data_IF_195124072858
#
_entry.id   IF_195124072858
#
_cell.length_a   1.000
_cell.length_b   1.000
_cell.length_c   1.000
_cell.angle_alpha   90.00
_cell.angle_beta   90.00
_cell.angle_gamma   90.00
#
_symmetry.space_group_name_H-M   'P 1'
#
loop_
_entity.id
_entity.type
_entity.pdbx_description
1 polymer ?
#
# COMPACT_ATOMS: atom_id res chain seq x y z
N UNK A 1 14.12 -12.23 12.85
CA UNK A 1 12.75 -11.67 12.83
C UNK A 1 11.43 -12.15 12.28
N UNK A 2 11.06 -13.02 12.83
CA UNK A 2 9.91 -13.59 12.64
C UNK A 2 8.21 -12.96 12.89
N UNK A 3 7.16 -13.18 12.37
CA UNK A 3 5.94 -12.53 13.86
C UNK A 3 6.00 -13.15 15.31
N UNK A 4 6.71 -14.38 15.38
CA UNK A 4 6.48 -14.47 16.85
C UNK A 4 8.30 -13.81 17.82
N UNK A 5 8.82 -13.06 17.40
CA UNK A 5 9.97 -12.04 17.30
C UNK A 5 8.97 -11.16 17.68
N UNK A 6 7.69 -10.68 17.55
CA UNK A 6 6.91 -9.68 18.37
C UNK A 6 5.32 -10.22 19.27
N UNK A 7 5.60 -11.02 19.52
CA UNK A 7 4.62 -11.94 20.18
C UNK A 7 4.59 -11.02 21.60
N UNK A 8 3.54 -10.40 22.13
CA UNK A 8 3.60 -9.76 23.31
C UNK A 8 4.18 -8.35 23.22
N UNK A 9 4.34 -7.96 22.20
CA UNK A 9 4.78 -6.17 21.67
C UNK A 9 3.61 -5.75 22.03
N UNK A 10 2.66 -4.53 21.80
CA UNK A 10 2.07 -3.62 21.80
C UNK A 10 1.51 -3.26 20.07
N UNK A 11 0.78 -3.49 19.53
CA UNK A 11 0.72 -3.21 18.10
C UNK A 11 1.54 -1.72 17.67
N UNK A 12 2.44 -2.22 16.76
CA UNK A 12 2.85 -1.19 16.17
C UNK A 12 2.22 0.22 15.67
N UNK A 13 2.15 1.13 16.26
CA UNK A 13 1.85 2.51 15.79
C UNK A 13 2.05 2.80 14.63
N UNK A 14 1.41 3.19 13.30
CA UNK A 14 1.87 3.96 12.49
C UNK A 14 2.67 5.35 12.12
N UNK A 15 3.78 5.72 12.09
CA UNK A 15 3.97 6.82 12.25
C UNK A 15 3.23 7.57 11.36
N UNK A 16 3.00 8.99 12.40
CA UNK A 16 2.15 10.00 11.41
C UNK A 16 2.28 10.30 9.55
N UNK A 17 3.17 10.34 9.46
CA UNK A 17 3.28 10.24 7.99
C UNK A 17 2.77 9.45 6.47
N UNK A 18 3.00 8.28 7.89
CA UNK A 18 2.57 6.51 7.30
C UNK A 18 1.16 6.08 7.02
N UNK A 19 0.52 7.08 7.99
CA UNK A 19 -0.89 6.95 8.46
C UNK A 19 -1.81 6.83 6.82
N UNK A 20 -1.51 7.70 6.28
CA UNK A 20 -2.43 8.29 5.18
C UNK A 20 -1.97 7.35 4.06
N UNK A 21 -1.03 7.23 3.90
CA UNK A 21 -0.12 5.74 2.66
C UNK A 21 -1.05 4.38 3.71
N UNK A 22 -1.19 4.21 4.69
CA UNK A 22 -1.60 2.78 5.19
C UNK A 22 -2.83 2.59 5.32
N UNK A 23 -3.70 3.69 5.29
CA UNK A 23 -4.77 3.47 5.12
C UNK A 23 -5.16 3.71 3.52
N UNK A 24 -5.01 4.38 2.79
CA UNK A 24 -5.02 4.15 1.50
C UNK A 24 -4.66 3.18 0.50
N UNK A 25 -3.73 1.89 1.14
CA UNK A 25 -3.11 1.24 0.76
C UNK A 25 -4.12 -0.06 1.19
N UNK A 26 -4.64 0.16 2.64
CA UNK A 26 -5.82 -0.99 3.08
C UNK A 26 -7.10 -0.81 2.45
N UNK A 27 -7.29 0.58 2.00
CA UNK A 27 -8.95 0.75 0.86
C UNK A 27 -8.55 0.52 -0.82
N UNK A 28 -7.27 -0.17 -1.34
CA UNK A 28 -6.62 -0.86 -2.13
C UNK A 28 -6.51 -1.82 -2.29
N UNK A 29 -6.92 -2.32 -1.09
CA UNK A 29 -6.43 -3.91 -0.76
C UNK A 29 -6.68 -5.03 -1.70
N UNK A 30 -8.00 -4.46 -2.18
CA UNK A 30 -8.63 -5.92 -3.69
C UNK A 30 -8.73 -5.50 -4.83
N UNK A 31 -8.22 -4.18 -4.81
CA UNK A 31 -8.25 -3.18 -6.32
C UNK A 31 -6.91 -3.78 -7.12
N UNK A 32 -6.78 -4.80 -7.48
CA UNK A 32 -6.01 -5.37 -8.47
C UNK A 32 -5.92 -5.55 -9.80
N UNK A 33 -5.65 -5.10 -10.28
CA UNK A 33 -5.18 -5.56 -12.45
C UNK A 33 -4.91 -6.86 -11.96
N UNK A 34 -5.56 -8.21 -12.92
CA UNK A 34 -5.04 -9.40 -12.39
C UNK A 34 -5.00 -10.10 -13.95
N UNK A 35 -3.85 -10.84 -14.36
CA UNK A 35 -4.06 -11.77 -15.78
C UNK A 35 -3.93 -12.96 -15.74
N UNK A 36 -3.35 -13.49 -16.71
CA UNK A 36 -3.10 -15.40 -16.23
C UNK A 36 -2.40 -15.40 -15.07
N UNK A 37 -1.36 -14.84 -14.58
CA UNK A 37 -0.44 -15.35 -14.09
C UNK A 37 -0.73 -14.33 -12.43
N UNK A 38 -2.31 -14.29 -12.74
CA UNK A 38 -2.56 -13.32 -10.71
C UNK A 38 -2.04 -11.53 -11.03
N UNK A 39 -2.29 -11.45 -9.81
CA UNK A 39 -1.93 -9.38 -9.64
C UNK A 39 -0.75 -9.28 -10.66
N UNK A 40 -1.11 -8.17 -11.07
CA UNK A 40 0.10 -7.53 -11.93
C UNK A 40 0.58 -6.23 -11.00
N UNK A 41 -0.30 -5.36 -10.43
CA UNK A 41 -0.23 -4.31 -9.74
C UNK A 41 -1.58 -3.69 -9.28
N UNK A 42 -1.80 -2.88 -8.57
CA UNK A 42 -2.86 -2.04 -8.27
C UNK A 42 -3.97 -1.69 -9.18
N UNK A 43 -4.78 -0.95 -9.62
CA UNK A 43 -5.86 -0.30 -10.26
C UNK A 43 -5.28 1.67 -10.09
N UNK A 44 -4.22 1.94 -10.85
CA UNK A 44 -4.07 3.30 -10.54
C UNK A 44 -5.40 4.43 -10.99
N UNK A 45 -6.20 3.69 -11.50
CA UNK A 45 -7.41 4.66 -12.06
C UNK A 45 -8.69 4.85 -10.58
N UNK A 46 -8.26 3.73 -9.56
CA UNK A 46 -8.60 3.94 -8.21
C UNK A 46 -8.28 5.08 -7.23
N UNK A 47 -6.58 4.75 -7.59
CA UNK A 47 -5.92 5.49 -6.57
C UNK A 47 -6.10 6.52 -7.19
N UNK A 48 -5.66 7.12 -7.96
CA UNK A 48 -6.02 8.96 -8.12
C UNK A 48 -7.31 9.26 -8.22
N UNK A 49 -8.62 8.05 -8.26
CA UNK A 49 -9.80 8.92 -7.97
C UNK A 49 -10.07 8.73 -6.32
N UNK A 50 -9.08 8.31 -5.72
CA UNK A 50 -9.55 8.20 -4.45
C UNK A 50 -8.41 9.59 -3.49
N UNK A 51 -7.39 10.00 -4.49
CA UNK A 51 -6.30 10.86 -3.86
C UNK A 51 -6.95 12.22 -4.30
N UNK A 52 -7.91 12.36 -5.43
CA UNK A 52 -8.78 13.59 -6.00
C UNK A 52 -9.28 14.06 -4.92
N UNK A 53 -9.99 13.44 -3.93
CA UNK A 53 -10.88 13.76 -2.77
C UNK A 53 -10.20 13.99 -2.22
N UNK A 54 -9.34 14.00 -1.44
CA UNK A 54 -8.06 14.31 -0.61
C UNK A 54 -7.75 15.31 -0.37
N UNK A 55 -7.79 16.49 -1.51
CA UNK A 55 -7.41 17.71 -1.45
C UNK A 55 -5.84 18.01 -1.50
N UNK A 56 -5.02 17.32 -1.33
CA UNK A 56 -3.66 17.21 -1.31
C UNK A 56 -3.49 18.24 -2.14
N UNK A 57 -1.69 19.05 -1.15
CA UNK A 57 -0.98 19.83 -2.08
C UNK A 57 -0.53 18.76 -3.02
N UNK A 58 0.57 19.54 -4.48
CA UNK A 58 0.78 18.92 -4.97
C UNK A 58 2.24 17.85 -4.71
N UNK A 59 3.19 18.13 -3.94
CA UNK A 59 4.21 17.44 -3.30
C UNK A 59 3.37 16.37 -2.56
N UNK A 60 2.46 16.55 -1.72
CA UNK A 60 2.02 15.88 -0.91
C UNK A 60 1.30 14.27 -1.62
N UNK A 61 0.65 14.65 -3.23
CA UNK A 61 0.01 14.20 -3.70
C UNK A 61 0.95 12.96 -4.87
N UNK A 62 2.33 13.63 -4.77
CA UNK A 62 3.59 12.97 -5.13
C UNK A 62 3.91 11.95 -4.73
N UNK A 63 4.57 12.60 -3.57
CA UNK A 63 4.84 11.86 -2.50
C UNK A 63 4.12 10.31 -1.91
N UNK A 64 2.37 10.46 -1.22
CA UNK A 64 1.72 9.57 -1.36
C UNK A 64 1.57 8.49 -2.86
N UNK A 65 1.51 9.29 -3.42
CA UNK A 65 1.81 7.83 -4.50
C UNK A 65 3.03 7.28 -4.61
N UNK A 66 3.82 8.00 -4.52
CA UNK A 66 5.44 7.16 -4.28
C UNK A 66 5.24 6.14 -3.34
N UNK A 67 4.89 6.61 -2.22
CA UNK A 67 4.54 5.73 -1.03
C UNK A 67 3.87 4.25 -1.04
N UNK A 68 2.23 4.35 -1.86
CA UNK A 68 1.62 3.49 -2.29
C UNK A 68 2.30 2.85 -3.20
N UNK A 69 3.39 3.62 -4.74
CA UNK A 69 3.89 2.41 -5.70
C UNK A 69 5.38 1.39 -4.62
N UNK A 70 5.84 1.62 -3.59
CA UNK A 70 6.81 0.90 -2.73
C UNK A 70 5.74 0.19 -2.06
N UNK A 71 4.51 0.15 -1.49
CA UNK A 71 3.74 -0.49 -0.63
C UNK A 71 3.25 -1.76 -2.06
N UNK A 72 3.04 -1.61 -3.39
CA UNK A 72 2.68 -2.11 -4.47
C UNK A 72 3.85 -3.08 -4.61
N UNK A 73 5.07 -2.97 -4.75
CA UNK A 73 6.34 -3.22 -5.15
C UNK A 73 6.50 -4.51 -3.81
N UNK A 74 6.82 -4.39 -2.40
CA UNK A 74 6.60 -5.19 -1.58
C UNK A 74 5.34 -5.98 -1.49
N UNK A 75 4.36 -5.62 -1.92
CA UNK A 75 3.07 -6.55 -1.60
C UNK A 75 2.97 -7.59 -2.96
N UNK A 76 3.75 -7.47 -4.46
CA UNK A 76 3.99 -7.92 -5.33
C UNK A 76 5.22 -9.29 -4.96
N UNK A 77 6.22 -8.37 -3.93
CA UNK A 77 7.23 -9.22 -3.57
C UNK A 77 6.71 -10.26 -2.33
N UNK A 78 5.38 -10.49 -1.72
CA UNK A 78 5.24 -11.43 -0.64
C UNK A 78 4.16 -12.25 -1.51
N UNK A 79 3.33 -11.63 -2.95
CA UNK A 79 2.44 -12.59 -3.69
C UNK A 79 3.02 -13.58 -4.18
N UNK A 80 3.87 -13.50 -4.57
CA UNK A 80 5.19 -13.82 -5.40
C UNK A 80 6.19 -14.84 -5.28
N UNK A 81 6.69 -14.47 -3.95
CA UNK A 81 7.46 -15.28 -2.70
C UNK A 81 7.36 -16.72 -2.90
N UNK A 82 8.31 -17.17 -3.84
CA UNK A 82 9.08 -18.58 -3.40
C UNK A 82 8.98 -19.31 -1.95
N UNK A 83 7.95 -19.75 -1.51
CA UNK A 83 7.86 -20.48 -0.31
C UNK A 83 8.92 -21.90 -0.63
#
# INVERSE_FOLDING_TARGET
MTEADFAGEPAVEPWPDNLAALLLFQYLRTQWRTGAGGPSGLDYTVLHRKMDRMGLAPDDYDQLEHDIQIMEIAALNCIYAKT
#
